data_IF_494689036740
#
_entry.id   IF_494689036740
#
_cell.length_a   1.000
_cell.length_b   1.000
_cell.length_c   1.000
_cell.angle_alpha   90.00
_cell.angle_beta   90.00
_cell.angle_gamma   90.00
#
_symmetry.space_group_name_H-M   'P 1'
#
loop_
_entity.id
_entity.type
_entity.pdbx_description
1 polymer ?
#
# COMPACT_ATOMS: atom_id res chain seq x y z
N UNK A 1 -12.54 -11.01 16.77
CA UNK A 1 -11.33 -10.97 15.68
C UNK A 1 -10.76 -9.93 16.36
N UNK A 2 -9.32 -10.79 17.28
CA UNK A 2 -8.34 -9.15 17.41
C UNK A 2 -7.06 -9.58 16.49
N UNK A 3 -6.18 -8.29 16.15
CA UNK A 3 -5.55 -8.55 15.21
C UNK A 3 -4.53 -9.11 15.98
N UNK A 4 -3.93 -10.29 15.59
CA UNK A 4 -2.58 -10.93 16.13
C UNK A 4 -1.20 -10.02 16.03
N UNK A 5 -1.22 -8.99 17.39
CA UNK A 5 0.37 -8.51 17.20
C UNK A 5 1.39 -8.94 17.23
N UNK A 6 2.71 -9.08 16.18
CA UNK A 6 3.66 -9.55 16.41
C UNK A 6 4.83 -9.29 17.30
N UNK A 7 4.99 -9.22 18.57
CA UNK A 7 5.76 -8.77 19.56
C UNK A 7 7.57 -9.26 19.06
N UNK A 8 8.31 -8.86 18.35
CA UNK A 8 9.71 -9.21 18.09
C UNK A 8 10.63 -9.60 18.65
N UNK A 9 10.26 -9.64 19.98
CA UNK A 9 10.92 -10.38 21.55
C UNK A 9 10.91 -12.08 21.20
N UNK A 10 10.31 -12.52 20.68
CA UNK A 10 10.16 -13.44 20.57
C UNK A 10 10.05 -14.47 18.74
N UNK A 11 9.78 -13.90 17.96
CA UNK A 11 10.24 -14.18 16.48
C UNK A 11 11.79 -14.06 16.31
N UNK A 12 12.53 -15.89 16.44
CA UNK A 12 13.61 -16.16 15.94
C UNK A 12 13.01 -15.70 14.47
N UNK A 13 14.16 -15.18 13.60
CA UNK A 13 14.10 -15.13 12.06
C UNK A 13 14.20 -16.42 12.04
N UNK A 14 12.53 -16.72 11.75
CA UNK A 14 12.64 -18.48 11.35
C UNK A 14 12.92 -18.39 9.68
N UNK A 15 14.22 -19.02 9.27
CA UNK A 15 13.96 -19.03 7.47
C UNK A 15 13.09 -20.48 7.75
N UNK A 16 11.88 -20.49 7.80
CA UNK A 16 10.81 -21.13 7.90
C UNK A 16 10.42 -20.84 6.32
N UNK A 17 10.04 -21.71 5.16
CA UNK A 17 9.42 -21.36 3.93
C UNK A 17 7.85 -21.05 4.10
N UNK A 18 7.36 -21.94 5.08
CA UNK A 18 6.19 -21.23 5.01
C UNK A 18 5.01 -21.87 6.68
N UNK A 19 5.05 -20.19 7.09
CA UNK A 19 4.55 -20.10 8.13
C UNK A 19 3.55 -18.80 7.91
N UNK A 20 2.30 -18.71 8.56
CA UNK A 20 1.65 -17.30 8.27
C UNK A 20 2.60 -15.80 8.65
N UNK A 21 2.63 -15.42 7.61
CA UNK A 21 3.43 -13.94 7.88
C UNK A 21 2.47 -12.81 8.56
N UNK A 22 3.28 -12.64 9.63
CA UNK A 22 2.62 -11.09 10.22
C UNK A 22 2.46 -9.99 9.18
N UNK A 23 0.96 -9.41 9.61
CA UNK A 23 1.28 -8.35 8.09
C UNK A 23 1.96 -7.26 8.73
N UNK A 24 2.19 -7.09 10.40
CA UNK A 24 2.43 -6.18 10.82
C UNK A 24 3.62 -6.43 11.92
N UNK A 25 5.01 -5.23 11.70
CA UNK A 25 6.39 -5.74 12.48
C UNK A 25 6.25 -4.68 13.32
N UNK A 26 6.99 -4.56 14.22
CA UNK A 26 7.57 -3.35 14.94
C UNK A 26 8.95 -3.15 14.44
N UNK A 27 9.34 -1.93 14.53
CA UNK A 27 10.34 -1.12 13.71
C UNK A 27 10.84 -0.12 14.39
N UNK A 28 11.95 -0.26 15.57
CA UNK A 28 11.98 1.63 16.07
C UNK A 28 10.43 1.81 16.79
N UNK A 29 10.86 3.05 16.53
CA UNK A 29 9.20 4.05 17.24
C UNK A 29 8.04 4.06 16.05
N UNK A 30 8.90 3.45 14.93
CA UNK A 30 7.32 2.65 14.11
C UNK A 30 6.75 1.23 13.69
N UNK A 31 5.49 1.31 13.63
CA UNK A 31 5.11 -0.34 13.05
C UNK A 31 4.72 -0.15 11.47
N UNK A 32 5.26 -1.08 11.59
CA UNK A 32 5.39 -1.58 9.34
C UNK A 32 4.10 -2.58 9.26
N UNK A 33 3.55 -1.90 8.35
CA UNK A 33 2.30 -2.85 7.85
C UNK A 33 2.68 -3.22 5.99
N UNK A 34 2.89 -4.63 5.69
CA UNK A 34 3.04 -5.00 4.25
C UNK A 34 2.47 -5.54 4.16
N UNK A 35 2.27 -5.84 2.76
CA UNK A 35 1.76 -6.90 1.85
C UNK A 35 2.36 -7.68 0.68
N UNK A 36 1.78 -8.65 0.32
CA UNK A 36 3.03 -8.93 -0.93
C UNK A 36 1.68 -9.45 -1.82
N UNK A 37 2.08 -8.97 -3.21
CA UNK A 37 1.16 -9.20 -3.97
C UNK A 37 2.09 -9.70 -5.22
N UNK A 38 1.80 -11.10 -5.66
CA UNK A 38 2.73 -11.76 -6.28
C UNK A 38 4.23 -11.95 -5.97
N UNK A 39 5.38 -11.16 -6.83
CA UNK A 39 6.17 -10.57 -6.81
C UNK A 39 6.89 -8.96 -6.29
N UNK A 40 5.47 -8.51 -6.09
CA UNK A 40 5.55 -6.85 -5.38
C UNK A 40 5.24 -6.91 -3.80
N UNK A 41 6.09 -6.62 -2.88
CA UNK A 41 6.10 -5.97 -1.70
C UNK A 41 6.16 -4.17 -1.29
N UNK A 42 4.47 -4.31 -0.91
CA UNK A 42 4.17 -3.01 -0.29
C UNK A 42 4.18 -2.86 1.21
N UNK A 43 5.26 -2.34 1.61
CA UNK A 43 5.30 -1.60 3.14
C UNK A 43 5.21 0.26 3.58
N UNK A 44 4.35 -0.20 4.43
CA UNK A 44 3.89 1.16 5.10
C UNK A 44 4.78 1.34 6.64
N UNK A 45 5.25 2.54 6.90
CA UNK A 45 5.87 3.04 7.97
C UNK A 45 4.74 3.83 8.39
N UNK A 46 4.19 2.93 9.67
CA UNK A 46 2.88 4.08 10.62
C UNK A 46 3.49 4.23 11.76
N UNK A 47 3.38 5.29 12.27
CA UNK A 47 3.62 5.55 13.78
C UNK A 47 2.38 4.43 14.85
N UNK A 48 2.27 4.84 16.03
CA UNK A 48 1.75 3.95 17.23
C UNK A 48 0.64 4.24 17.18
N UNK A 49 -0.27 5.24 17.23
CA UNK A 49 -1.48 5.95 16.99
C UNK A 49 -2.05 5.95 16.03
N UNK A 50 -1.64 5.20 14.41
CA UNK A 50 -2.10 4.33 13.95
C UNK A 50 -3.44 3.25 13.41
N UNK A 51 -4.13 2.98 12.81
CA UNK A 51 -4.57 1.59 12.90
C UNK A 51 -4.09 1.12 11.63
N UNK A 52 -3.78 -0.11 12.29
CA UNK A 52 -2.82 -0.62 11.29
C UNK A 52 -3.49 -1.76 9.90
N UNK A 53 -4.54 -1.52 10.50
CA UNK A 53 -5.70 -2.59 9.88
C UNK A 53 -6.51 -1.42 8.72
N UNK A 54 -7.11 -0.71 9.16
CA UNK A 54 -6.92 0.76 8.57
C UNK A 54 -6.03 1.25 7.27
N UNK A 55 -4.60 0.78 7.57
CA UNK A 55 -3.42 0.95 6.71
C UNK A 55 -3.34 0.23 5.93
N UNK A 56 -3.72 -1.73 6.36
CA UNK A 56 -3.86 -2.69 5.14
C UNK A 56 -4.61 -2.63 4.66
N UNK A 57 -5.74 -1.70 4.59
CA UNK A 57 -6.94 -2.15 3.92
C UNK A 57 -7.01 -0.35 2.60
N UNK A 58 -6.19 0.15 3.48
CA UNK A 58 -4.96 1.22 2.46
C UNK A 58 -4.50 0.85 0.86
N UNK A 59 -3.34 -0.08 1.72
CA UNK A 59 -2.77 -0.81 0.52
C UNK A 59 -3.21 -1.89 -0.05
N UNK A 60 -4.71 -2.76 0.37
CA UNK A 60 -5.65 -3.50 -0.77
C UNK A 60 -6.09 -2.08 -1.73
N UNK A 61 -7.08 -1.07 -1.11
CA UNK A 61 -7.19 -0.29 -2.19
C UNK A 61 -6.12 0.36 -3.41
N UNK A 62 -5.31 0.70 -3.10
CA UNK A 62 -3.92 1.50 -3.78
C UNK A 62 -3.70 0.23 -4.68
N UNK A 63 -3.64 -0.75 -4.22
CA UNK A 63 -3.34 -2.25 -5.63
C UNK A 63 -4.70 -2.35 -6.64
N UNK A 64 -5.67 -2.36 -5.87
CA UNK A 64 -6.91 -1.90 -7.03
C UNK A 64 -6.97 -1.02 -7.95
N UNK A 65 -6.52 0.71 -7.35
CA UNK A 65 -6.54 1.50 -8.30
C UNK A 65 -5.42 1.21 -9.42
N UNK A 66 -4.32 0.75 -8.93
CA UNK A 66 -3.34 0.21 -9.91
C UNK A 66 -3.82 -1.19 -11.05
N UNK A 67 -4.31 -1.94 -10.50
CA UNK A 67 -4.36 -3.17 -11.25
C UNK A 67 -6.03 -2.67 -12.36
N UNK A 68 -6.55 -1.41 -11.85
CA UNK A 68 -7.83 -0.54 -12.67
C UNK A 68 -6.88 -0.46 -14.08
N UNK A 69 -5.79 0.75 -13.14
CA UNK A 69 -5.63 1.83 -14.48
C UNK A 69 -4.08 1.01 -15.48
N UNK A 70 -3.40 -0.17 -14.86
CA UNK A 70 -2.50 -0.55 -15.72
C UNK A 70 -2.99 -2.11 -16.28
N UNK A 71 -2.72 -2.07 -17.27
CA UNK A 71 -3.29 -3.56 -18.40
C UNK A 71 -1.75 -4.60 -18.01
N UNK A 72 -0.63 -3.81 -17.93
CA UNK A 72 0.26 -4.97 -18.24
C UNK A 72 1.76 -4.60 -16.73
N UNK A 73 2.03 -3.61 -16.86
CA UNK A 73 2.92 -2.93 -16.13
C UNK A 73 3.53 -2.30 -15.21
N UNK A 74 3.45 -2.46 -14.10
CA UNK A 74 3.27 -1.14 -13.48
C UNK A 74 4.99 -0.47 -13.28
N UNK A 75 5.97 -1.13 -13.21
CA UNK A 75 6.81 -0.30 -13.16
C UNK A 75 7.16 0.36 -14.45
N UNK A 76 6.92 0.54 -15.68
CA UNK A 76 7.31 1.13 -16.52
C UNK A 76 6.81 3.19 -16.62
N UNK A 77 5.29 3.01 -15.60
CA UNK A 77 4.98 4.01 -15.34
C UNK A 77 4.72 4.92 -14.27
N UNK A 78 6.18 4.70 -13.43
CA UNK A 78 6.39 5.28 -11.86
C UNK A 78 5.54 6.22 -11.63
N UNK A 79 5.82 7.39 -12.86
CA UNK A 79 4.82 8.85 -12.85
C UNK A 79 3.63 8.81 -12.28
N UNK A 80 2.94 7.83 -12.96
CA UNK A 80 1.41 7.69 -13.23
C UNK A 80 1.02 7.09 -11.64
N UNK A 81 2.19 6.38 -11.13
CA UNK A 81 2.07 5.71 -9.72
C UNK A 81 2.22 6.39 -8.32
N UNK A 82 3.35 7.48 -8.94
CA UNK A 82 2.94 8.08 -7.57
C UNK A 82 1.70 9.56 -8.01
N UNK A 83 1.21 10.22 -9.24
CA UNK A 83 0.56 10.68 -9.25
C UNK A 83 -1.21 10.27 -8.57
N UNK A 84 -1.05 8.56 -9.11
CA UNK A 84 -2.02 7.86 -7.83
C UNK A 84 -2.19 7.96 -6.15
N UNK A 85 -0.79 7.64 -5.94
CA UNK A 85 0.03 8.00 -4.47
C UNK A 85 -0.69 9.41 -3.88
N UNK A 86 -0.51 10.16 -4.60
CA UNK A 86 -0.98 11.73 -4.48
C UNK A 86 -2.38 11.68 -3.84
N UNK A 87 -2.86 11.22 -4.96
CA UNK A 87 -4.53 11.73 -4.54
C UNK A 87 -4.83 10.74 -3.59
N UNK A 88 -4.04 9.91 -3.82
CA UNK A 88 -4.95 9.12 -2.66
C UNK A 88 -4.20 9.56 -0.79
N UNK A 89 -3.17 9.72 -1.11
CA UNK A 89 -2.42 10.06 0.46
C UNK A 89 -1.80 11.45 0.26
N UNK A 90 -1.94 12.23 1.13
CA UNK A 90 -1.35 13.72 1.17
C UNK A 90 -0.76 13.77 2.65
N UNK A 91 0.13 14.53 3.11
CA UNK A 91 1.03 15.16 4.31
C UNK A 91 0.64 13.87 5.11
N UNK A 92 1.06 12.42 4.84
CA UNK A 92 0.62 11.34 5.69
C UNK A 92 -0.45 10.77 6.13
N UNK A 93 -2.00 11.94 5.34
CA UNK A 93 -2.84 11.20 6.02
C UNK A 93 -4.28 10.52 4.50
N UNK A 94 -4.68 9.88 4.69
CA UNK A 94 -5.80 9.61 3.78
C UNK A 94 -6.71 10.60 3.11
N UNK A 95 -6.46 11.25 2.21
CA UNK A 95 -7.70 11.97 1.59
C UNK A 95 -8.37 11.31 0.79
N UNK A 96 -8.34 10.78 0.03
CA UNK A 96 -9.21 9.69 -1.00
C UNK A 96 -8.82 8.00 -1.22
N UNK A 97 -10.25 7.71 -1.17
CA UNK A 97 -10.18 6.45 -1.07
C UNK A 97 -11.85 5.91 -2.16
N UNK A 98 -12.59 6.71 -2.87
CA UNK A 98 -12.82 6.47 -4.23
C UNK A 98 -11.84 6.27 -5.33
N UNK A 99 -11.79 5.53 -5.63
CA UNK A 99 -11.50 4.81 -7.01
C UNK A 99 -11.89 5.47 -8.09
N UNK A 100 -12.99 6.12 -8.60
CA UNK A 100 -13.12 6.55 -9.21
C UNK A 100 -12.65 8.49 -9.61
N UNK A 101 -12.56 8.86 -8.51
CA UNK A 101 -11.93 10.32 -8.10
C UNK A 101 -10.46 10.16 -7.98
N UNK A 102 -9.74 9.22 -8.08
CA UNK A 102 -8.28 8.99 -8.06
C UNK A 102 -7.90 8.56 -9.06
N UNK A 103 -8.72 7.97 -10.07
CA UNK A 103 -8.41 8.33 -11.70
C UNK A 103 -8.45 9.70 -12.29
N UNK A 104 -9.41 10.17 -11.71
CA UNK A 104 -9.70 11.66 -12.40
C UNK A 104 -8.79 12.25 -13.72
N UNK A 105 -7.58 12.58 -12.31
CA UNK A 105 -6.71 13.36 -12.98
C UNK A 105 -6.04 12.66 -14.34
N UNK A 106 -5.45 11.24 -14.05
CA UNK A 106 -5.06 10.59 -14.67
C UNK A 106 -5.89 10.33 -16.20
N UNK A 107 -7.01 10.08 -16.12
CA UNK A 107 -7.90 10.48 -16.98
C UNK A 107 -7.83 11.60 -18.19
N UNK A 108 -7.64 13.08 -17.31
CA UNK A 108 -7.66 13.86 -18.20
C UNK A 108 -6.09 14.32 -18.61
N UNK A 109 -5.15 13.82 -18.06
CA UNK A 109 -3.67 13.85 -18.39
C UNK A 109 -3.36 12.63 -20.00
N UNK A 110 -3.99 11.68 -20.06
CA UNK A 110 -4.12 10.87 -21.16
C UNK A 110 -5.28 11.24 -22.29
N UNK A 111 -6.20 12.13 -21.86
CA UNK A 111 -6.59 12.84 -23.02
C UNK A 111 -6.06 14.09 -23.60
N UNK A 112 -5.05 14.65 -22.82
CA UNK A 112 -4.12 15.78 -23.50
C UNK A 112 -2.89 14.93 -23.88
N UNK A 113 -2.82 13.69 -23.59
CA UNK A 113 -1.08 13.34 -24.72
C UNK A 113 -1.67 12.74 -25.91
N UNK A 114 -3.11 12.25 -26.35
CA UNK A 114 -3.80 11.72 -27.34
C UNK A 114 -3.79 13.28 -27.99
N UNK A 115 -3.79 14.26 -27.85
CA UNK A 115 -4.47 15.27 -28.73
C UNK A 115 -2.96 15.90 -29.44
#
# INVERSE_FOLDING_TARGET
>A
MAPQKCNISRTRATSDPIGPTCSFVEYKDFKLVYRQYAALYIVVGVSDSENELSVYELVHNFVEVLDKYFSRVIMFNVDRVHIILDEMIQNGRVVETNRSRVLAPLAALDKMADG
#
